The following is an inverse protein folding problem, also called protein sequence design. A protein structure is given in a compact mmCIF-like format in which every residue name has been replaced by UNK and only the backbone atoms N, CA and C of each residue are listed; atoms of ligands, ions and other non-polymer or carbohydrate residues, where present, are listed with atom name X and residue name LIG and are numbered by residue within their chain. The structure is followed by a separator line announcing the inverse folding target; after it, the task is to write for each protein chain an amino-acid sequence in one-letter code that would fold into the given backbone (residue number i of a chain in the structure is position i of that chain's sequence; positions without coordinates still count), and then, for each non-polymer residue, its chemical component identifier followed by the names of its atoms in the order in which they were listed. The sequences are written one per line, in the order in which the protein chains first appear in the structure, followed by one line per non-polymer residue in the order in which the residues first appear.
data_IF_021179331028
#
_entry.id   IF_021179331028
#
_cell.length_a   1.000
_cell.length_b   1.000
_cell.length_c   1.000
_cell.angle_alpha   90.00
_cell.angle_beta   90.00
_cell.angle_gamma   90.00
#
_symmetry.space_group_name_H-M   'P 1'
#
loop_
_entity.id
_entity.type
_entity.pdbx_description
1 polymer ?
#
# COMPACT_ATOMS: atom_id res chain seq x y z
N UNK A 1 72.88 -21.99 23.64
CA UNK A 1 72.77 -22.28 22.37
C UNK A 1 71.46 -21.77 22.12
N UNK A 2 71.60 -20.73 20.95
CA UNK A 2 70.18 -20.38 20.38
C UNK A 2 68.83 -21.11 20.22
N UNK A 3 67.98 -20.35 20.63
CA UNK A 3 66.41 -19.90 20.12
C UNK A 3 65.81 -20.99 19.22
N UNK A 4 64.40 -21.39 19.53
CA UNK A 4 63.41 -20.82 18.65
C UNK A 4 62.16 -20.80 19.28
N UNK A 5 61.53 -19.45 19.03
CA UNK A 5 59.68 -19.27 19.50
C UNK A 5 59.14 -20.26 18.20
N UNK A 6 57.82 -21.10 18.66
CA UNK A 6 56.88 -21.24 17.75
C UNK A 6 55.79 -20.74 18.41
N UNK A 7 55.08 -19.74 17.63
CA UNK A 7 53.57 -19.67 18.92
C UNK A 7 52.58 -20.02 17.46
N UNK A 8 51.78 -21.14 17.89
CA UNK A 8 50.43 -21.23 17.48
C UNK A 8 49.66 -20.87 18.24
N UNK A 9 48.53 -20.07 18.18
CA UNK A 9 47.68 -19.71 16.74
C UNK A 9 46.14 -20.38 17.29
N UNK A 10 45.53 -19.26 18.13
CA UNK A 10 44.45 -19.60 18.32
C UNK A 10 42.89 -19.55 17.47
N UNK A 11 42.60 -20.52 16.60
CA UNK A 11 41.34 -20.18 15.48
C UNK A 11 39.84 -20.00 16.01
N UNK A 12 39.84 -18.95 16.56
CA UNK A 12 37.83 -18.96 16.65
C UNK A 12 37.41 -18.98 15.61
N UNK A 13 36.61 -19.89 15.20
CA UNK A 13 35.55 -19.71 14.18
C UNK A 13 34.64 -19.21 14.48
N UNK A 14 34.45 -17.83 14.20
CA UNK A 14 33.08 -17.27 14.24
C UNK A 14 32.33 -17.56 13.17
N UNK A 15 31.19 -18.49 13.49
CA UNK A 15 29.77 -18.69 12.54
C UNK A 15 29.15 -17.32 12.52
N UNK A 16 29.75 -17.10 11.07
CA UNK A 16 28.71 -15.77 10.80
C UNK A 16 27.93 -16.12 10.07
N UNK A 17 26.19 -15.83 10.53
CA UNK A 17 24.98 -15.26 9.92
C UNK A 17 24.98 -15.92 8.37
N UNK A 18 24.05 -16.96 7.91
CA UNK A 18 23.19 -16.97 6.70
C UNK A 18 22.16 -16.71 6.88
N UNK A 19 21.21 -15.82 7.61
CA UNK A 19 19.90 -15.79 7.69
C UNK A 19 19.66 -14.80 6.58
N UNK A 20 19.10 -14.98 5.03
CA UNK A 20 18.80 -14.18 4.02
C UNK A 20 17.25 -13.76 5.07
N UNK A 21 17.59 -12.48 5.51
CA UNK A 21 16.77 -11.48 6.46
C UNK A 21 16.05 -10.96 4.92
N UNK A 22 15.12 -11.20 4.07
CA UNK A 22 14.08 -10.68 3.27
C UNK A 22 14.05 -8.98 3.07
N UNK A 23 15.02 -8.38 2.01
CA UNK A 23 15.03 -6.98 2.44
C UNK A 23 13.33 -5.97 2.41
N UNK A 24 12.71 -5.49 3.19
CA UNK A 24 11.60 -4.76 3.20
C UNK A 24 12.02 -4.19 1.94
N UNK A 25 10.59 -4.20 1.14
CA UNK A 25 10.12 -3.72 -0.25
C UNK A 25 11.07 -2.19 0.35
N UNK A 26 12.04 -1.88 -0.75
CA UNK A 26 12.30 -0.48 -0.60
C UNK A 26 11.56 0.67 -1.07
N UNK A 27 11.45 2.07 0.01
CA UNK A 27 9.92 2.87 -0.33
C UNK A 27 10.14 3.64 -1.96
N UNK A 28 11.43 3.43 -2.40
CA UNK A 28 11.61 3.57 -3.92
C UNK A 28 10.91 3.03 -4.82
N UNK A 29 10.25 1.97 -5.10
CA UNK A 29 9.66 0.71 -5.53
C UNK A 29 7.85 1.86 -5.92
N UNK A 30 7.67 1.98 -4.88
CA UNK A 30 6.09 2.51 -4.58
C UNK A 30 6.24 4.09 -4.90
N UNK A 31 6.83 4.63 -4.89
CA UNK A 31 7.46 5.97 -4.88
C UNK A 31 7.18 6.37 -6.30
N UNK A 32 7.81 5.44 -7.11
CA UNK A 32 8.43 5.51 -8.60
C UNK A 32 6.63 5.29 -9.58
N UNK A 33 5.84 5.03 -8.34
CA UNK A 33 4.19 4.84 -8.84
C UNK A 33 3.62 6.41 -8.95
N UNK A 34 4.11 7.40 -8.09
CA UNK A 34 3.70 8.58 -7.92
C UNK A 34 3.80 9.29 -9.38
N UNK A 35 2.30 9.94 -9.75
CA UNK A 35 2.18 10.71 -10.74
C UNK A 35 0.82 11.82 -10.90
N UNK A 36 1.31 12.75 -9.90
CA UNK A 36 0.13 13.81 -9.81
C UNK A 36 -1.12 14.17 -10.85
N UNK A 37 -0.85 13.56 -11.83
CA UNK A 37 -1.08 14.05 -13.24
C UNK A 37 -2.26 13.05 -13.47
N UNK A 38 -1.93 11.83 -12.77
CA UNK A 38 -2.93 10.59 -12.62
C UNK A 38 -4.32 10.89 -12.44
N UNK A 39 -5.28 11.02 -13.17
CA UNK A 39 -6.57 11.09 -13.58
C UNK A 39 -7.65 10.07 -13.38
N UNK A 40 -8.60 9.48 -13.19
CA UNK A 40 -9.90 8.06 -12.79
C UNK A 40 -10.80 8.66 -13.74
N UNK A 41 -11.91 8.72 -12.95
CA UNK A 41 -12.99 9.68 -13.52
C UNK A 41 -13.80 10.35 -12.77
N UNK A 42 -14.41 10.98 -12.92
CA UNK A 42 -15.73 11.99 -12.18
C UNK A 42 -16.57 11.44 -11.55
N UNK A 43 -16.64 11.25 -10.38
CA UNK A 43 -17.99 10.72 -9.37
C UNK A 43 -18.99 11.20 -10.15
N UNK A 44 -20.02 10.58 -10.52
CA UNK A 44 -21.51 10.83 -10.88
C UNK A 44 -22.36 12.00 -10.05
N UNK A 45 -22.60 11.14 -8.68
CA UNK A 45 -23.11 11.52 -7.47
C UNK A 45 -21.86 11.67 -6.10
N UNK A 46 -22.13 13.10 -5.59
CA UNK A 46 -21.26 13.25 -4.69
C UNK A 46 -21.29 12.13 -3.59
N UNK A 47 -19.85 11.68 -2.89
CA UNK A 47 -19.40 10.89 -2.07
C UNK A 47 -18.74 11.84 -1.22
N UNK A 48 -19.87 11.84 -0.28
CA UNK A 48 -19.62 12.76 1.02
C UNK A 48 -18.92 11.72 2.12
N UNK A 49 -17.11 12.15 2.92
CA UNK A 49 -15.93 12.00 3.86
C UNK A 49 -16.66 11.74 4.84
N UNK A 50 -17.27 10.97 5.84
CA UNK A 50 -17.28 11.15 7.07
C UNK A 50 -16.60 11.01 7.57
N UNK A 51 -16.53 12.34 8.66
CA UNK A 51 -15.06 12.07 9.82
C UNK A 51 -15.18 10.99 10.70
N UNK A 52 -14.43 10.14 10.63
CA UNK A 52 -14.39 9.16 11.73
C UNK A 52 -15.02 9.34 13.29
N UNK A 53 -15.29 9.00 13.95
CA UNK A 53 -16.01 8.99 15.76
C UNK A 53 -14.42 8.89 16.30
N UNK A 54 -14.48 9.64 17.28
CA UNK A 54 -13.16 9.59 18.31
C UNK A 54 -13.25 7.70 18.74
N UNK A 55 -13.88 7.21 18.93
CA UNK A 55 -13.96 6.09 19.31
C UNK A 55 -13.18 5.03 18.26
N UNK A 56 -12.75 5.53 16.77
CA UNK A 56 -12.02 4.68 15.87
C UNK A 56 -10.87 5.23 16.20
N UNK A 57 -9.62 4.24 15.94
CA UNK A 57 -8.30 4.15 16.28
C UNK A 57 -7.57 5.46 15.34
N UNK A 58 -6.56 6.13 16.16
CA UNK A 58 -5.56 7.25 15.62
C UNK A 58 -5.07 6.73 13.94
N UNK A 59 -4.85 5.56 14.29
CA UNK A 59 -3.98 5.06 12.87
C UNK A 59 -4.91 4.39 12.21
N UNK A 60 -6.26 3.89 12.37
CA UNK A 60 -6.96 3.99 11.21
C UNK A 60 -7.82 5.28 10.54
N UNK A 61 -7.78 6.46 11.47
CA UNK A 61 -8.74 7.32 11.07
C UNK A 61 -7.40 8.36 10.23
N UNK A 62 -6.30 7.69 10.19
CA UNK A 62 -5.42 8.24 8.84
C UNK A 62 -5.76 8.04 7.88
N UNK A 63 -6.84 6.73 7.64
CA UNK A 63 -6.90 6.26 5.72
C UNK A 63 -8.74 7.45 5.24
N UNK A 64 -9.02 7.95 6.35
CA UNK A 64 -9.66 8.95 5.91
C UNK A 64 -9.75 9.97 4.66
N UNK A 65 -10.70 9.99 3.83
CA UNK A 65 -10.62 11.36 2.90
C UNK A 65 -10.54 10.61 1.76
N UNK A 66 -9.95 11.40 0.58
CA UNK A 66 -9.62 10.96 -1.22
C UNK A 66 -8.20 10.96 -0.88
N UNK A 67 -7.69 10.16 -1.76
CA UNK A 67 -6.39 9.65 -2.05
C UNK A 67 -6.32 8.95 -3.98
N UNK A 68 -4.88 9.63 -4.59
CA UNK A 68 -5.14 10.03 -5.93
C UNK A 68 -3.45 10.24 -6.00
N UNK A 69 -3.41 10.50 -7.24
CA UNK A 69 -2.09 10.68 -7.99
C UNK A 69 -1.08 9.53 -8.01
N UNK A 70 -1.77 8.23 -8.25
CA UNK A 70 -0.71 7.54 -8.41
C UNK A 70 -1.17 6.08 -9.39
N UNK A 71 -0.46 5.59 -9.94
CA UNK A 71 -1.05 4.64 -10.81
C UNK A 71 -0.97 3.09 -10.75
N UNK A 72 -1.09 1.89 -10.75
CA UNK A 72 -0.43 0.76 -10.37
C UNK A 72 0.48 0.34 -11.15
N UNK A 73 1.15 0.09 -10.44
CA UNK A 73 2.73 0.36 -11.62
C UNK A 73 3.30 1.15 -11.73
N UNK A 74 2.56 2.62 -11.97
CA UNK A 74 3.33 3.30 -12.73
C UNK A 74 2.06 3.42 -14.31
N UNK A 75 1.66 2.52 -14.28
CA UNK A 75 0.69 2.08 -15.69
C UNK A 75 -1.37 2.69 -15.73
N UNK A 76 -1.89 2.07 -14.30
CA UNK A 76 -2.98 2.46 -14.33
C UNK A 76 -3.87 3.08 -13.43
N UNK A 77 -3.61 4.42 -13.45
CA UNK A 77 -4.48 5.37 -12.89
C UNK A 77 -5.72 4.87 -11.87
N UNK A 78 -5.36 5.27 -10.48
CA UNK A 78 -6.22 4.71 -9.23
C UNK A 78 -6.90 6.14 -7.96
N UNK A 79 -7.90 5.91 -8.22
CA UNK A 79 -8.33 6.17 -6.73
C UNK A 79 -8.48 6.13 -6.17
N UNK A 80 -8.52 6.57 -4.37
CA UNK A 80 -9.50 5.75 -3.42
C UNK A 80 -10.15 6.64 -2.81
N UNK A 81 -11.36 6.65 -2.44
CA UNK A 81 -12.39 7.55 -1.56
C UNK A 81 -12.51 6.87 -0.34
N UNK A 82 -12.25 7.14 0.90
CA UNK A 82 -12.50 6.40 1.96
C UNK A 82 -13.71 6.92 2.78
N UNK A 83 -14.47 6.61 2.24
CA UNK A 83 -16.22 7.51 2.86
C UNK A 83 -16.49 7.63 3.98
N UNK A 84 -16.29 6.14 4.95
CA UNK A 84 -16.70 6.02 6.40
C UNK A 84 -15.60 4.86 6.72
N UNK A 85 -15.17 5.10 8.00
CA UNK A 85 -14.71 4.04 8.98
C UNK A 85 -15.26 4.00 10.52
N UNK A 86 -15.73 2.94 10.71
CA UNK A 86 -16.08 2.43 11.67
C UNK A 86 -15.52 1.49 12.97
N UNK A 87 -15.47 1.75 14.35
CA UNK A 87 -15.35 1.12 15.20
C UNK A 87 -14.79 -0.22 15.25
N UNK A 88 -15.52 -0.82 14.40
CA UNK A 88 -15.07 -1.96 14.47
C UNK A 88 -14.34 -2.82 13.39
N UNK A 89 -13.70 -1.33 12.82
CA UNK A 89 -12.60 -1.76 11.07
C UNK A 89 -13.39 -1.67 9.62
N UNK A 90 -14.78 -1.45 9.78
CA UNK A 90 -15.28 -1.78 8.38
C UNK A 90 -15.16 -0.29 7.89
N UNK A 91 -14.82 -0.32 6.84
CA UNK A 91 -14.96 0.86 5.71
C UNK A 91 -15.64 0.64 4.86
N UNK A 92 -16.09 2.15 4.18
CA UNK A 92 -17.52 2.34 3.08
C UNK A 92 -16.35 3.11 2.34
N UNK A 93 -15.83 2.31 0.95
CA UNK A 93 -15.04 3.19 0.10
C UNK A 93 -15.43 3.20 -1.57
N UNK A 94 -14.99 4.19 -2.46
CA UNK A 94 -15.40 4.05 -3.70
C UNK A 94 -13.67 3.86 -4.39
N UNK A 95 -13.53 2.78 -4.83
CA UNK A 95 -12.41 2.87 -5.94
C UNK A 95 -12.99 3.29 -7.06
N UNK A 96 -12.05 4.00 -7.45
CA UNK A 96 -11.75 4.23 -9.50
C UNK A 96 -10.33 3.87 -10.46
N UNK A 97 -10.85 4.07 -10.97
CA UNK A 97 -10.00 3.91 -12.51
C UNK A 97 -9.67 4.61 -13.91
N UNK A 98 -8.76 4.64 -13.96
CA UNK A 98 -8.76 5.31 -15.74
C UNK A 98 -9.11 4.27 -16.68
N UNK A 99 -9.40 4.47 -17.85
CA UNK A 99 -8.99 3.22 -18.90
C UNK A 99 -7.80 2.88 -18.91
N UNK A 100 -7.28 1.80 -19.26
CA UNK A 100 -5.77 1.22 -19.87
C UNK A 100 -6.17 0.34 -20.67
N UNK A 101 -6.43 0.57 -22.20
CA UNK A 101 -6.69 -0.21 -22.96
C UNK A 101 -5.73 -1.36 -23.53
N UNK A 102 -4.16 -0.90 -23.30
CA UNK A 102 -3.41 -2.17 -23.40
C UNK A 102 -3.56 -3.72 -22.41
N UNK A 103 -4.39 -3.43 -21.10
CA UNK A 103 -5.22 -4.71 -20.32
C UNK A 103 -6.98 -5.05 -20.39
N UNK A 104 -7.40 -3.92 -21.66
CA UNK A 104 -8.92 -4.09 -21.60
C UNK A 104 -9.65 -3.50 -20.50
N UNK A 105 -8.94 -2.76 -19.43
CA UNK A 105 -10.04 -2.14 -18.65
C UNK A 105 -10.74 -0.73 -19.04
N UNK A 106 -11.86 -0.95 -18.94
CA UNK A 106 -12.21 0.09 -19.20
C UNK A 106 -11.82 1.58 -17.69
N UNK A 107 -12.66 2.86 -18.05
CA UNK A 107 -12.80 3.23 -16.65
C UNK A 107 -14.00 3.19 -15.68
N UNK A 108 -13.91 2.84 -14.66
CA UNK A 108 -15.07 2.54 -13.49
C UNK A 108 -14.79 3.40 -11.98
N UNK A 109 -15.82 3.16 -11.54
CA UNK A 109 -16.02 3.46 -10.34
C UNK A 109 -17.20 2.32 -9.43
N UNK A 110 -16.47 1.90 -8.37
CA UNK A 110 -16.93 0.68 -7.60
C UNK A 110 -17.09 1.48 -6.30
N UNK A 111 -18.38 1.33 -5.46
CA UNK A 111 -18.39 1.91 -4.05
C UNK A 111 -18.11 -0.29 -3.70
N UNK A 112 -17.36 -0.40 -2.45
CA UNK A 112 -16.64 -1.41 -2.03
C UNK A 112 -16.86 -1.17 -0.49
N UNK A 113 -16.87 -2.56 0.25
CA UNK A 113 -16.53 -2.53 1.51
C UNK A 113 -15.29 -3.17 1.55
N UNK A 114 -14.57 -2.70 2.75
CA UNK A 114 -12.98 -3.08 3.56
C UNK A 114 -12.93 -3.36 4.77
N UNK A 115 -12.11 -3.65 5.20
CA UNK A 115 -11.71 -3.47 6.75
C UNK A 115 -10.12 -3.49 6.82
N UNK A 116 -10.17 -2.71 7.98
CA UNK A 116 -9.13 -2.47 8.38
C UNK A 116 -8.81 -3.57 9.81
N UNK A 117 -7.42 -3.97 9.45
CA UNK A 117 -6.95 -5.57 10.22
C UNK A 117 -6.10 -4.78 11.38
N UNK A 118 -6.55 -5.89 12.59
CA UNK A 118 -5.37 -5.36 13.39
C UNK A 118 -3.58 -4.93 13.36
N UNK A 119 -3.41 -5.05 12.56
CA UNK A 119 -1.98 -5.03 11.66
C UNK A 119 -1.91 -3.45 11.37
N UNK A 120 -2.93 -2.47 11.12
CA UNK A 120 -3.43 -1.42 10.48
C UNK A 120 -3.20 -1.35 9.35
N UNK A 121 -3.74 -2.76 8.10
CA UNK A 121 -3.89 -2.40 7.18
C UNK A 121 -5.17 -2.56 6.80
N UNK A 122 -5.96 -1.66 5.82
CA UNK A 122 -6.74 -2.02 4.74
C UNK A 122 -6.91 -2.74 4.20
N UNK A 123 -7.82 -3.46 3.96
CA UNK A 123 -7.90 -5.07 3.08
C UNK A 123 -9.23 -4.84 2.44
N UNK A 124 -9.01 -5.31 0.99
CA UNK A 124 -10.26 -5.53 0.54
C UNK A 124 -10.14 -7.03 -0.44
N UNK A 125 -11.21 -7.98 -0.30
CA UNK A 125 -10.72 -8.53 -1.72
C UNK A 125 -12.57 -8.41 -2.72
N UNK A 126 -12.37 -9.09 -4.22
CA UNK A 126 -13.13 -9.39 -5.06
C UNK A 126 -12.80 -10.06 -5.88
N UNK A 127 -13.23 -11.23 -6.38
CA UNK A 127 -13.56 -12.19 -7.50
C UNK A 127 -11.58 -12.87 -7.17
N UNK A 128 -11.12 -12.47 -7.65
CA UNK A 128 -9.55 -12.97 -7.42
C UNK A 128 -8.63 -11.76 -7.03
N UNK A 129 -9.18 -10.44 -7.05
CA UNK A 129 -8.25 -9.83 -6.50
C UNK A 129 -8.11 -9.43 -5.22
N UNK A 130 -7.36 -9.07 -4.47
CA UNK A 130 -6.66 -8.83 -3.16
C UNK A 130 -5.93 -7.75 -3.30
N UNK A 131 -6.36 -6.84 -2.19
CA UNK A 131 -5.90 -5.34 -2.51
C UNK A 131 -5.51 -5.03 -0.60
N UNK A 132 -4.74 -5.00 -0.75
CA UNK A 132 -4.11 -3.76 0.94
C UNK A 132 -3.45 -2.54 0.66
N UNK A 133 -3.75 -1.91 1.66
CA UNK A 133 -3.23 -0.46 1.84
C UNK A 133 -2.53 -0.22 3.05
N UNK A 134 -1.48 0.33 3.17
CA UNK A 134 -1.58 0.93 4.61
C UNK A 134 -0.95 2.21 4.19
N UNK A 135 -1.31 3.41 5.41
CA UNK A 135 -0.58 4.87 5.83
C UNK A 135 1.27 4.74 6.03
N UNK A 136 1.63 5.58 5.74
CA UNK A 136 3.13 5.99 6.29
C UNK A 136 3.98 7.21 5.72
N UNK A 137 4.10 8.13 6.72
CA UNK A 137 4.85 9.57 6.45
C UNK A 137 3.57 9.93 5.25
N UNK A 138 2.67 10.07 5.31
CA UNK A 138 1.30 11.47 4.89
C UNK A 138 0.84 10.34 3.21
N UNK A 139 1.59 9.09 3.12
CA UNK A 139 0.86 8.62 1.94
C UNK A 139 0.06 7.42 1.98
N UNK A 140 -0.39 6.75 1.30
CA UNK A 140 -1.34 5.82 0.96
C UNK A 140 -0.23 4.61 0.25
N UNK A 141 0.28 3.89 0.48
CA UNK A 141 0.63 2.70 -0.22
C UNK A 141 -0.20 1.41 -0.15
N UNK A 142 0.13 0.73 -1.36
CA UNK A 142 -1.05 -0.26 -1.54
C UNK A 142 -0.50 -1.42 -2.75
N UNK A 143 -0.65 -2.70 -2.50
CA UNK A 143 -0.42 -3.82 -3.13
C UNK A 143 -1.88 -4.11 -3.55
N UNK A 144 -1.77 -4.78 -4.75
CA UNK A 144 -2.69 -5.03 -5.96
C UNK A 144 -2.65 -6.67 -6.60
N UNK A 145 -2.65 -7.80 -5.79
CA UNK A 145 -2.83 -9.02 -6.45
C UNK A 145 -4.10 -9.64 -7.21
N UNK A 146 -3.06 -9.45 -8.84
CA UNK A 146 -4.39 -10.24 -9.34
C UNK A 146 -3.85 -11.70 -10.42
N UNK A 147 -4.37 -12.14 -11.05
CA UNK A 147 -3.46 -13.16 -11.84
C UNK A 147 -2.77 -13.92 -12.07
N UNK A 148 -2.27 -13.82 -10.43
CA UNK A 148 -0.78 -14.20 -9.86
C UNK A 148 0.40 -13.33 -10.18
N UNK A 149 -0.56 -11.97 -10.32
CA UNK A 149 0.91 -10.86 -10.59
C UNK A 149 0.80 -9.85 -9.06
N UNK A 150 1.20 -9.18 -8.29
CA UNK A 150 1.74 -8.32 -7.60
C UNK A 150 1.88 -6.64 -8.06
N UNK A 151 0.69 -5.62 -8.21
CA UNK A 151 1.35 -4.53 -8.20
C UNK A 151 1.33 -3.60 -7.26
N UNK A 152 2.25 -2.57 -7.54
CA UNK A 152 1.90 -1.23 -6.37
C UNK A 152 2.37 -0.31 -6.68
N UNK A 153 1.58 0.50 -5.69
CA UNK A 153 0.78 2.08 -5.56
C UNK A 153 1.21 2.83 -4.40
N UNK A 154 2.02 4.36 -4.63
CA UNK A 154 1.34 5.38 -3.78
C UNK A 154 0.57 6.26 -4.55
N UNK A 155 -0.69 6.77 -3.12
CA UNK A 155 -1.26 7.90 -3.31
C UNK A 155 -0.95 8.66 -2.51
N UNK A 156 -1.03 10.56 -2.89
CA UNK A 156 -1.31 11.17 -1.69
C UNK A 156 -2.53 11.67 -1.93
N UNK A 157 -2.56 12.38 -0.57
CA UNK A 157 -3.90 12.84 -0.27
C UNK A 157 -4.46 14.01 -0.99
N UNK A 158 -5.84 14.01 -1.85
CA UNK A 158 -6.03 14.85 -2.29
C UNK A 158 -7.42 15.90 -2.03
N UNK A 159 -7.29 17.21 -2.35
CA UNK A 159 -8.08 18.26 -1.67
C UNK A 159 -9.80 17.09 -1.82
N UNK A 160 -10.69 18.43 -0.46
CA UNK A 160 -11.96 17.84 -1.22
C UNK A 160 -12.63 18.78 -2.31
#
# INVERSE_FOLDING_TARGET
MRKALFAAGLACLAAACGGRQAAAPQPSAFMATRDDSCYTVDLFSPAPVIAPGAEVPDNWRAFSGRWGGGAWDGEWCHDLHILSIDPSGEVVLIETHAPHDAWGKPATAFRRKARIDRDGRLRMAYGRTEIAYWYENGLLFGVREEGGGERRIALARRGA
#
